data_IF_785031615635
#
_entry.id   IF_785031615635
#
_cell.length_a   1.000
_cell.length_b   1.000
_cell.length_c   1.000
_cell.angle_alpha   90.00
_cell.angle_beta   90.00
_cell.angle_gamma   90.00
#
_symmetry.space_group_name_H-M   'P 1'
#
loop_
_entity.id
_entity.type
_entity.pdbx_description
1 polymer ?
#
# COMPACT_ATOMS: atom_id res chain seq x y z
N UNK A 1 -7.61 2.61 14.71
CA UNK A 1 -6.77 1.89 14.69
C UNK A 1 -5.84 2.67 13.22
N UNK A 2 -4.64 2.82 13.30
CA UNK A 2 -3.87 4.01 12.58
C UNK A 2 -2.92 3.38 11.71
N UNK A 3 -2.46 3.74 10.61
CA UNK A 3 -1.51 3.46 9.67
C UNK A 3 -1.13 4.17 8.96
N UNK A 4 -0.26 3.65 7.96
CA UNK A 4 0.96 5.06 7.48
C UNK A 4 0.79 4.32 6.01
N UNK A 5 -0.14 5.20 5.19
CA UNK A 5 -0.26 4.60 4.00
C UNK A 5 0.89 5.27 3.07
N UNK A 6 1.13 4.80 1.87
CA UNK A 6 2.39 5.18 0.73
C UNK A 6 1.38 4.35 -0.60
N UNK A 7 1.77 6.12 -1.67
CA UNK A 7 1.41 5.87 -2.69
C UNK A 7 2.19 6.91 -3.43
N UNK A 8 2.33 6.66 -4.84
CA UNK A 8 2.83 7.24 -5.72
C UNK A 8 1.29 7.75 -6.54
N UNK A 9 2.11 9.19 -6.99
CA UNK A 9 0.98 10.10 -7.49
C UNK A 9 1.64 10.58 -8.86
N UNK A 10 0.95 10.62 -10.19
CA UNK A 10 1.64 11.12 -10.80
C UNK A 10 1.22 12.94 -11.21
N UNK A 11 2.22 13.82 -11.25
CA UNK A 11 2.00 15.34 -11.50
C UNK A 11 2.46 15.44 -13.03
N UNK A 12 1.45 16.67 -13.69
CA UNK A 12 1.37 16.85 -14.45
C UNK A 12 2.31 18.02 -15.07
N UNK A 13 3.78 18.11 -15.48
CA UNK A 13 3.97 19.05 -15.63
C UNK A 13 5.24 19.27 -17.05
N UNK A 14 5.36 20.67 -17.41
CA UNK A 14 5.56 21.13 -18.77
C UNK A 14 7.35 20.81 -18.89
N UNK A 15 8.20 21.09 -19.97
CA UNK A 15 9.44 21.46 -19.70
C UNK A 15 10.15 20.27 -19.44
N UNK A 16 11.62 21.35 -19.76
CA UNK A 16 12.62 19.88 -19.29
C UNK A 16 13.64 20.16 -18.35
N UNK A 17 13.62 21.49 -17.56
CA UNK A 17 14.45 21.68 -16.52
C UNK A 17 13.57 21.43 -15.45
N UNK A 18 12.59 21.01 -15.01
CA UNK A 18 12.28 20.44 -13.58
C UNK A 18 13.48 19.11 -13.65
N UNK A 19 14.01 19.15 -12.08
CA UNK A 19 14.76 18.27 -11.60
C UNK A 19 13.64 17.16 -11.30
N UNK A 20 14.24 16.18 -12.06
CA UNK A 20 13.60 14.28 -11.90
C UNK A 20 12.32 14.18 -13.11
N UNK A 21 12.28 15.10 -14.02
CA UNK A 21 11.15 15.55 -14.80
C UNK A 21 11.28 14.35 -15.86
N UNK A 22 10.39 13.57 -16.18
CA UNK A 22 10.58 12.29 -16.74
C UNK A 22 8.86 11.99 -17.57
N UNK A 23 9.09 9.90 -17.90
CA UNK A 23 7.57 9.61 -17.83
C UNK A 23 7.19 8.84 -17.35
N UNK A 24 5.69 8.98 -16.56
CA UNK A 24 5.57 8.56 -15.58
C UNK A 24 3.78 7.75 -15.90
N UNK A 25 3.49 6.74 -15.03
CA UNK A 25 2.21 6.07 -14.75
C UNK A 25 1.42 7.65 -14.73
N UNK A 26 0.48 7.78 -15.59
CA UNK A 26 -1.03 8.37 -15.07
C UNK A 26 -1.79 7.40 -15.00
N UNK A 27 -2.39 7.16 -13.73
CA UNK A 27 -3.96 6.39 -13.71
C UNK A 27 -5.33 7.27 -14.28
N UNK A 28 -5.03 8.44 -14.10
CA UNK A 28 -6.81 8.93 -14.49
C UNK A 28 -6.28 8.98 -16.53
N UNK A 29 -5.39 8.82 -16.98
CA UNK A 29 -4.95 8.94 -18.20
C UNK A 29 -4.76 7.71 -19.13
N UNK A 30 -4.85 6.62 -18.21
CA UNK A 30 -4.32 5.02 -18.17
C UNK A 30 -3.47 4.90 -18.90
N UNK A 31 -2.49 6.00 -19.32
CA UNK A 31 -1.05 6.28 -19.85
C UNK A 31 0.08 6.60 -19.06
N UNK A 32 1.49 6.23 -20.37
CA UNK A 32 2.69 7.21 -19.77
C UNK A 32 3.18 8.05 -20.11
N UNK A 33 2.56 9.17 -19.49
CA UNK A 33 2.92 10.92 -19.58
C UNK A 33 4.00 11.46 -18.86
N UNK A 34 4.71 12.24 -19.57
CA UNK A 34 5.84 13.29 -19.03
C UNK A 34 5.32 14.34 -17.65
N UNK A 35 6.56 14.47 -17.02
CA UNK A 35 5.89 15.10 -16.13
C UNK A 35 6.45 14.63 -14.80
N UNK A 36 6.40 14.43 -14.01
CA UNK A 36 6.60 14.34 -12.03
C UNK A 36 5.84 13.01 -11.64
N UNK A 37 6.61 12.39 -10.75
CA UNK A 37 5.92 11.83 -9.62
C UNK A 37 6.24 12.02 -8.14
N UNK A 38 5.48 11.59 -7.49
CA UNK A 38 5.90 11.71 -5.95
C UNK A 38 5.32 10.69 -5.17
N UNK A 39 6.39 10.93 -4.19
CA UNK A 39 5.53 8.99 -3.21
C UNK A 39 5.15 10.08 -2.18
N UNK A 40 3.81 9.75 -1.92
CA UNK A 40 2.87 10.17 -0.91
C UNK A 40 3.36 9.52 0.60
N UNK A 41 3.37 10.08 1.86
CA UNK A 41 3.44 9.39 2.73
C UNK A 41 2.06 9.69 3.64
N UNK A 42 1.12 9.53 3.82
CA UNK A 42 0.08 9.66 4.81
C UNK A 42 -0.12 8.81 5.75
N UNK A 43 -0.70 9.61 7.00
CA UNK A 43 -1.47 8.76 7.96
C UNK A 43 -2.82 8.35 7.99
N UNK A 44 -3.21 7.12 8.18
CA UNK A 44 -5.07 6.90 8.15
C UNK A 44 -5.23 6.61 9.50
N UNK A 45 -6.62 7.14 9.59
CA UNK A 45 -7.31 6.44 10.69
C UNK A 45 -8.57 5.73 10.34
N UNK A 46 -8.65 4.81 10.27
CA UNK A 46 -9.32 3.71 9.51
C UNK A 46 -10.37 3.98 10.57
N UNK A 47 -10.69 4.43 11.66
CA UNK A 47 -11.87 4.38 12.69
C UNK A 47 -12.60 5.50 12.11
N UNK A 48 -12.06 6.82 11.62
CA UNK A 48 -12.47 7.86 11.70
C UNK A 48 -12.93 7.69 9.92
N UNK A 49 -12.19 6.57 8.79
CA UNK A 49 -12.25 6.92 7.65
C UNK A 49 -11.41 8.37 6.86
N UNK A 50 -10.33 8.66 7.40
CA UNK A 50 -9.82 9.73 7.03
C UNK A 50 -8.17 9.63 7.23
N UNK A 51 -7.96 10.41 6.07
CA UNK A 51 -6.26 10.49 5.66
C UNK A 51 -5.47 11.75 6.24
N UNK A 52 -4.62 11.89 6.37
CA UNK A 52 -3.37 13.79 6.49
C UNK A 52 -2.33 13.19 6.22
N UNK A 53 -1.62 14.33 4.83
CA UNK A 53 -0.95 14.04 4.55
C UNK A 53 0.69 14.05 5.20
N UNK A 54 1.55 12.91 5.75
CA UNK A 54 2.44 13.66 6.42
C UNK A 54 3.62 14.24 5.38
N UNK A 55 3.95 13.81 4.52
CA UNK A 55 5.13 13.97 3.29
C UNK A 55 4.65 13.38 1.90
N UNK A 56 5.33 14.43 0.97
CA UNK A 56 5.92 14.18 -0.17
C UNK A 56 7.44 14.14 -0.90
N UNK A 57 7.53 13.10 -1.27
CA UNK A 57 8.67 13.14 -1.99
C UNK A 57 8.88 12.84 -3.73
N UNK A 58 9.97 13.62 -4.25
CA UNK A 58 9.69 13.86 -5.27
C UNK A 58 10.19 12.21 -5.51
N UNK A 59 9.89 11.01 -6.96
CA UNK A 59 10.37 10.31 -7.05
C UNK A 59 11.35 10.15 -8.27
N UNK A 60 12.79 9.82 -8.48
CA UNK A 60 13.29 9.83 -8.98
C UNK A 60 13.20 9.78 -10.55
N UNK A 61 13.15 10.03 -11.74
CA UNK A 61 13.11 9.98 -12.91
C UNK A 61 14.31 8.91 -13.81
N UNK A 62 13.50 8.21 -14.55
CA UNK A 62 14.22 6.75 -14.92
C UNK A 62 13.72 7.33 -16.30
N UNK A 63 14.57 6.59 -17.43
CA UNK A 63 14.28 6.28 -18.65
C UNK A 63 13.61 5.01 -18.82
N UNK A 64 13.79 4.33 -18.09
CA UNK A 64 13.68 2.79 -18.38
C UNK A 64 12.47 2.00 -17.71
N UNK A 65 11.80 1.62 -18.14
CA UNK A 65 10.38 1.09 -17.23
C UNK A 65 10.75 -0.40 -16.57
N UNK A 66 11.74 -1.06 -17.07
CA UNK A 66 11.89 -2.46 -16.25
C UNK A 66 12.67 -2.39 -14.96
N UNK A 67 13.82 -1.11 -14.91
CA UNK A 67 14.87 -0.67 -13.83
C UNK A 67 13.72 -0.23 -13.11
N UNK A 68 13.02 0.43 -13.91
CA UNK A 68 11.89 1.90 -12.59
C UNK A 68 11.44 0.91 -11.39
N UNK A 69 10.66 -0.40 -11.80
CA UNK A 69 10.05 -0.90 -10.88
C UNK A 69 10.89 -1.30 -9.74
N UNK A 70 11.61 -1.78 -9.96
CA UNK A 70 13.17 -2.05 -9.34
C UNK A 70 13.46 -1.12 -8.20
N UNK A 71 14.06 0.12 -8.99
CA UNK A 71 14.23 1.16 -8.05
C UNK A 71 13.40 2.03 -7.46
N UNK A 72 11.92 2.27 -8.03
CA UNK A 72 10.92 3.13 -6.97
C UNK A 72 10.36 1.88 -5.49
N UNK A 73 10.90 0.56 -5.59
CA UNK A 73 10.27 -0.15 -4.32
C UNK A 73 11.92 0.21 -3.22
N UNK A 74 12.86 0.13 -3.97
CA UNK A 74 13.83 0.47 -3.28
C UNK A 74 13.76 1.97 -2.47
N UNK A 75 13.83 2.96 -3.53
CA UNK A 75 13.37 4.28 -3.21
C UNK A 75 12.68 4.52 -1.99
N UNK A 76 11.38 4.06 -2.03
CA UNK A 76 10.52 3.80 -1.28
C UNK A 76 10.74 3.47 0.27
N UNK A 77 11.83 2.21 0.38
CA UNK A 77 11.97 1.66 1.27
C UNK A 77 13.54 2.94 2.51
N UNK A 78 13.77 3.31 1.16
CA UNK A 78 15.06 4.44 2.10
C UNK A 78 14.59 5.35 2.36
N UNK A 79 13.08 5.80 1.58
CA UNK A 79 12.33 7.17 2.34
C UNK A 79 12.40 6.48 3.62
N UNK A 80 11.31 5.02 3.54
CA UNK A 80 10.51 5.01 5.02
C UNK A 80 11.94 4.66 6.34
N UNK A 81 12.54 4.23 5.76
CA UNK A 81 13.67 4.39 6.64
C UNK A 81 14.65 5.60 7.08
N UNK A 82 14.38 7.08 6.51
CA UNK A 82 14.32 7.85 6.95
C UNK A 82 13.57 8.29 7.81
N UNK A 83 12.70 7.67 7.85
CA UNK A 83 11.43 8.52 9.01
C UNK A 83 10.89 7.67 9.65
N UNK A 84 11.25 6.20 9.66
CA UNK A 84 11.05 4.64 10.57
C UNK A 84 10.72 5.04 12.20
N UNK A 85 11.91 6.10 12.73
CA UNK A 85 11.36 6.24 14.29
C UNK A 85 10.47 6.86 14.48
N UNK A 86 10.26 8.12 13.81
CA UNK A 86 9.08 9.04 14.07
C UNK A 86 7.77 8.16 13.51
N UNK A 87 7.89 7.55 12.57
CA UNK A 87 6.99 6.68 11.75
C UNK A 87 6.21 5.65 12.99
N UNK A 88 7.52 4.69 13.39
CA UNK A 88 6.97 3.88 14.23
C UNK A 88 6.30 4.23 15.79
N UNK A 89 6.94 5.34 16.18
CA UNK A 89 6.12 6.10 17.34
C UNK A 89 4.66 6.39 17.03
N UNK A 90 4.16 6.58 16.35
CA UNK A 90 2.98 6.14 16.10
C UNK A 90 2.35 5.20 15.45
N UNK A 91 2.62 4.23 15.08
CA UNK A 91 1.94 3.17 14.09
C UNK A 91 2.88 2.02 13.86
N UNK A 92 3.19 0.94 13.83
CA UNK A 92 3.83 -0.38 12.87
C UNK A 92 3.36 -0.60 12.03
N UNK A 93 1.98 -0.06 11.40
CA UNK A 93 1.24 -0.63 10.40
C UNK A 93 1.75 0.16 8.74
N UNK A 94 2.25 -0.32 8.02
CA UNK A 94 2.21 0.13 6.32
C UNK A 94 1.22 -0.27 5.76
N UNK A 95 0.74 0.72 5.14
CA UNK A 95 -0.79 0.32 3.95
C UNK A 95 -0.18 0.43 2.41
N UNK A 96 -0.05 -0.31 1.49
CA UNK A 96 0.51 0.32 0.20
C UNK A 96 -0.80 -0.63 -1.22
N UNK A 97 -0.21 -0.33 -2.35
CA UNK A 97 -1.15 -1.22 -3.00
C UNK A 97 -0.97 -2.47 -3.35
N UNK A 98 -1.49 -3.19 -4.10
CA UNK A 98 -0.86 -4.60 -5.19
C UNK A 98 0.23 -4.49 -5.66
N UNK A 99 1.25 -3.50 -5.75
CA UNK A 99 2.31 -3.24 -6.40
C UNK A 99 3.37 -3.35 -5.26
N UNK A 100 3.17 -2.98 -4.33
CA UNK A 100 4.32 -3.12 -3.63
C UNK A 100 4.09 -4.56 -2.33
N UNK A 101 2.98 -5.40 -3.23
CA UNK A 101 2.93 -7.04 -2.50
C UNK A 101 3.76 -7.64 -2.94
N UNK A 102 5.35 -7.32 -2.93
CA UNK A 102 6.28 -8.00 -3.27
C UNK A 102 7.50 -8.81 -2.32
N UNK A 103 7.93 -9.70 -2.38
CA UNK A 103 8.98 -10.00 -0.76
C UNK A 103 9.89 -8.96 -0.70
N UNK A 104 10.88 -8.14 -1.99
CA UNK A 104 11.45 -7.16 -1.73
C UNK A 104 11.14 -6.12 -0.42
N UNK A 105 9.91 -5.35 -1.19
CA UNK A 105 9.22 -4.89 -0.52
C UNK A 105 8.85 -4.90 0.63
N UNK A 106 8.26 -6.01 1.36
CA UNK A 106 7.62 -6.79 2.73
C UNK A 106 9.31 -6.55 3.28
N UNK A 107 10.63 -7.75 2.87
CA UNK A 107 11.72 -7.66 3.57
C UNK A 107 11.73 -6.64 4.21
N UNK A 108 12.21 -5.39 3.11
CA UNK A 108 12.38 -4.07 3.77
C UNK A 108 11.83 -3.30 4.89
N UNK A 109 10.44 -3.57 4.71
CA UNK A 109 9.21 -3.03 6.18
C UNK A 109 9.39 -3.43 6.87
N UNK A 110 9.99 -5.30 6.84
CA UNK A 110 9.59 -6.21 8.59
C UNK A 110 10.91 -5.53 8.92
N UNK A 111 12.17 -5.77 8.03
CA UNK A 111 13.32 -4.69 8.83
C UNK A 111 13.17 -3.44 9.08
N UNK A 112 12.37 -2.63 9.18
CA UNK A 112 12.74 -1.63 9.79
C UNK A 112 11.46 -1.33 10.40
N UNK A 113 10.78 -2.48 10.66
CA UNK A 113 10.21 -3.01 12.09
C UNK A 113 8.71 -2.51 12.19
N UNK A 114 8.14 -2.58 10.47
CA UNK A 114 6.93 -2.37 9.98
C UNK A 114 6.44 -3.68 9.49
N UNK A 115 5.50 -3.65 10.03
CA UNK A 115 4.14 -4.64 8.95
C UNK A 115 3.21 -4.19 7.81
N UNK A 116 3.53 -4.98 6.81
CA UNK A 116 2.34 -4.48 5.64
C UNK A 116 1.00 -5.40 5.75
N UNK A 117 0.45 -4.05 5.22
CA UNK A 117 -1.16 -4.36 4.82
C UNK A 117 -1.27 -4.52 3.48
N UNK A 118 -1.68 -4.96 2.64
CA UNK A 118 -1.82 -5.11 1.19
C UNK A 118 -2.88 -6.10 0.78
N UNK A 119 -2.90 -6.15 -0.51
CA UNK A 119 -3.28 -7.09 -1.14
C UNK A 119 -2.33 -8.11 -2.38
N UNK A 120 -3.33 -9.22 -2.56
CA UNK A 120 -2.44 -9.81 -3.41
C UNK A 120 -3.41 -9.49 -4.85
N UNK A 121 -2.68 -10.13 -6.31
CA UNK A 121 -3.38 -10.05 -7.36
C UNK A 121 -3.96 -11.61 -7.38
N UNK A 122 -5.17 -11.77 -8.52
CA UNK A 122 -5.90 -12.63 -8.20
C UNK A 122 -5.41 -14.32 -8.33
N UNK A 123 -3.79 -14.13 -8.99
CA UNK A 123 -3.10 -15.35 -9.44
C UNK A 123 -2.53 -15.11 -8.49
N UNK A 124 -2.47 -15.35 -7.02
CA UNK A 124 -1.29 -15.53 -5.58
C UNK A 124 -1.54 -16.72 -5.37
N UNK A 125 -0.45 -16.82 -5.56
CA UNK A 125 0.04 -18.68 -4.63
C UNK A 125 -0.02 -19.00 -3.62
N UNK A 126 -1.25 -19.10 -2.96
CA UNK A 126 -1.23 -19.14 -0.93
C UNK A 126 -1.48 -20.53 -0.77
N UNK A 127 -1.01 -20.69 0.48
CA UNK A 127 -0.94 -22.52 0.95
C UNK A 127 -1.95 -22.41 2.15
N UNK A 128 -2.30 -23.39 2.47
CA UNK A 128 -2.75 -23.26 4.29
C UNK A 128 -1.27 -23.16 4.98
N UNK A 129 -1.91 -23.46 6.04
CA UNK A 129 -0.39 -23.43 7.25
C UNK A 129 -0.71 -25.00 7.51
N UNK A 130 0.12 -25.95 7.35
CA UNK A 130 0.21 -27.28 7.60
C UNK A 130 0.19 -27.23 9.35
N UNK A 131 -0.60 -28.65 9.07
CA UNK A 131 -0.89 -28.84 10.95
C UNK A 131 0.18 -29.94 10.97
N UNK A 132 0.97 -29.23 12.46
CA UNK A 132 1.72 -29.69 13.07
C UNK A 132 2.23 -31.36 13.30
N UNK A 133 2.66 -32.18 12.43
CA UNK A 133 2.97 -33.56 12.39
C UNK A 133 3.86 -33.47 13.24
N UNK A 134 4.29 -34.87 13.74
CA UNK A 134 5.35 -35.34 14.77
C UNK A 134 6.20 -36.16 13.85
N UNK A 135 6.52 -35.63 12.59
CA UNK A 135 7.29 -36.63 11.83
C UNK A 135 8.72 -36.32 11.92
N UNK A 136 9.85 -37.25 11.65
CA UNK A 136 11.38 -37.05 11.59
C UNK A 136 11.87 -36.13 10.61
N UNK A 137 12.23 -35.46 10.25
CA UNK A 137 12.85 -34.43 9.34
C UNK A 137 12.27 -32.62 9.62
N UNK A 138 12.43 -32.14 8.43
CA UNK A 138 12.70 -30.53 9.10
C UNK A 138 10.93 -30.57 8.64
N UNK A 139 10.45 -29.81 9.24
CA UNK A 139 9.15 -29.35 9.41
C UNK A 139 8.42 -28.78 8.12
N UNK A 140 7.80 -29.10 7.28
CA UNK A 140 6.74 -28.68 6.48
C UNK A 140 6.01 -27.12 7.02
N UNK A 141 6.93 -25.93 5.73
CA UNK A 141 6.65 -24.59 6.14
C UNK A 141 5.09 -24.19 5.30
N UNK A 142 4.70 -24.83 4.49
CA UNK A 142 3.43 -24.65 3.53
C UNK A 142 2.75 -25.97 3.75
N UNK A 143 1.21 -25.80 3.79
CA UNK A 143 0.34 -27.06 3.30
C UNK A 143 -0.17 -26.84 2.20
N UNK A 144 -1.17 -27.38 1.35
CA UNK A 144 -1.76 -27.57 0.78
C UNK A 144 -2.34 -26.52 -0.13
N UNK A 145 -2.12 -26.07 -1.56
CA UNK A 145 -2.63 -24.71 -1.97
C UNK A 145 -4.08 -24.44 -1.84
N UNK A 146 -4.15 -23.12 -1.49
CA UNK A 146 -6.03 -23.07 -1.68
C UNK A 146 -6.05 -22.60 -3.04
N UNK A 147 -7.18 -23.50 -2.97
CA UNK A 147 -8.13 -23.05 -4.14
C UNK A 147 -9.39 -22.20 -4.01
N UNK A 148 -9.69 -21.21 -4.53
CA UNK A 148 -10.19 -20.09 -3.74
C UNK A 148 -11.63 -20.22 -4.55
N UNK A 149 -11.66 -21.12 -5.97
CA UNK A 149 -13.10 -21.64 -5.87
C UNK A 149 -13.61 -22.97 -5.39
N UNK A 150 -12.93 -23.71 -4.66
CA UNK A 150 -13.30 -24.77 -3.36
C UNK A 150 -12.79 -24.67 -2.71
N UNK A 151 -13.09 -23.34 -1.66
CA UNK A 151 -12.48 -22.65 -0.61
C UNK A 151 -12.92 -23.86 0.53
N UNK A 152 -12.17 -24.75 1.14
CA UNK A 152 -12.26 -25.41 2.39
C UNK A 152 -12.54 -24.34 3.85
N UNK A 153 -13.96 -24.84 4.05
CA UNK A 153 -13.97 -24.07 4.81
C UNK A 153 -14.20 -24.53 6.34
N UNK A 154 -13.68 -25.55 6.56
CA UNK A 154 -13.29 -25.96 8.07
C UNK A 154 -11.95 -25.44 8.40
N UNK A 155 -11.18 -24.50 7.16
CA UNK A 155 -10.12 -24.36 7.37
C UNK A 155 -9.80 -22.35 7.77
N UNK A 156 -10.93 -22.08 7.70
CA UNK A 156 -11.22 -20.27 7.06
C UNK A 156 -12.51 -19.57 8.70
N UNK A 157 -12.43 -18.44 8.85
CA UNK A 157 -13.29 -18.38 9.97
C UNK A 157 -14.17 -17.25 8.99
N UNK A 158 -15.38 -16.71 8.93
CA UNK A 158 -16.70 -16.27 7.95
C UNK A 158 -16.51 -14.81 8.99
N UNK A 159 -16.10 -13.83 7.79
CA UNK A 159 -16.60 -12.69 8.71
C UNK A 159 -17.17 -12.13 8.12
N UNK A 160 -18.23 -11.42 9.29
CA UNK A 160 -19.47 -10.55 8.87
C UNK A 160 -19.16 -9.19 8.66
N UNK A 161 -18.97 -8.17 7.90
CA UNK A 161 -18.77 -7.21 8.13
C UNK A 161 -19.95 -6.57 7.15
N UNK A 162 -20.56 -5.36 8.29
CA UNK A 162 -21.63 -4.41 7.28
C UNK A 162 -21.23 -3.83 6.31
N UNK A 163 -22.22 -3.63 5.76
CA UNK A 163 -22.50 -2.71 4.15
C UNK A 163 -21.24 -3.94 3.25
N UNK A 164 -21.00 -4.91 3.24
CA UNK A 164 -19.82 -5.78 2.50
C UNK A 164 -20.64 -7.14 1.51
N UNK A 165 -20.73 -6.81 0.54
CA UNK A 165 -21.54 -7.64 -0.38
C UNK A 165 -20.40 -8.76 -1.11
N UNK A 166 -21.26 -9.72 -0.92
CA UNK A 166 -20.75 -11.17 -0.53
C UNK A 166 -20.43 -11.59 0.48
N UNK A 167 -19.43 -12.84 0.47
CA UNK A 167 -19.23 -13.33 1.55
C UNK A 167 -17.32 -13.02 1.53
N UNK A 168 -17.02 -12.85 3.14
CA UNK A 168 -15.63 -12.80 3.93
C UNK A 168 -15.18 -14.07 4.48
N UNK A 169 -13.92 -14.17 4.48
CA UNK A 169 -13.31 -15.34 5.04
C UNK A 169 -11.30 -15.34 5.56
N UNK A 170 -11.20 -15.06 6.66
CA UNK A 170 -10.21 -14.88 7.61
C UNK A 170 -9.31 -16.27 8.04
N UNK A 171 -8.09 -16.64 7.56
CA UNK A 171 -7.14 -17.68 8.00
C UNK A 171 -5.74 -17.00 8.17
N UNK A 172 -4.97 -17.74 8.58
CA UNK A 172 -3.30 -17.43 8.59
C UNK A 172 -2.80 -18.26 7.04
N UNK A 173 -2.68 -17.94 6.39
CA UNK A 173 -1.94 -18.42 5.15
C UNK A 173 -0.57 -18.17 4.84
N UNK A 174 0.01 -19.34 4.22
CA UNK A 174 1.54 -18.77 3.52
C UNK A 174 1.51 -18.69 2.08
N UNK A 175 1.98 -16.95 1.75
CA UNK A 175 2.44 -16.57 0.48
C UNK A 175 3.70 -16.55 -0.30
N UNK A 176 3.72 -17.72 -1.11
CA UNK A 176 4.76 -18.18 -1.84
C UNK A 176 5.18 -16.72 -2.36
N UNK A 177 4.83 -16.01 -2.57
CA UNK A 177 5.54 -14.74 -3.33
C UNK A 177 6.01 -13.75 -2.18
N UNK A 178 5.43 -13.84 -0.76
CA UNK A 178 6.26 -13.16 0.02
C UNK A 178 7.34 -14.30 0.77
N UNK A 179 6.74 -15.41 0.35
CA UNK A 179 7.79 -16.65 1.97
C UNK A 179 7.97 -16.15 3.24
N UNK A 180 6.39 -15.79 3.72
CA UNK A 180 5.85 -15.79 4.45
C UNK A 180 4.46 -16.09 5.03
N UNK A 181 4.14 -16.34 6.39
CA UNK A 181 3.09 -16.36 7.26
C UNK A 181 1.97 -15.06 6.96
N UNK A 182 1.11 -14.78 6.97
CA UNK A 182 0.38 -13.63 7.31
C UNK A 182 -1.64 -13.85 7.64
N UNK A 183 -1.47 -12.85 8.04
CA UNK A 183 -3.24 -12.89 7.81
C UNK A 183 -3.91 -12.70 6.55
N UNK A 184 -4.16 -13.65 6.36
CA UNK A 184 -5.46 -13.46 4.66
C UNK A 184 -6.41 -13.09 5.29
N UNK A 185 -7.70 -12.41 4.53
CA UNK A 185 -8.79 -12.61 3.82
C UNK A 185 -9.17 -12.43 2.56
N UNK A 186 -10.13 -13.40 2.41
CA UNK A 186 -10.55 -13.45 0.99
C UNK A 186 -12.18 -13.21 1.01
N UNK A 187 -11.81 -12.32 0.16
CA UNK A 187 -13.44 -11.44 0.23
C UNK A 187 -14.30 -12.21 -1.23
N UNK A 188 -14.86 -13.14 -1.34
CA UNK A 188 -15.55 -13.11 -2.54
C UNK A 188 -16.81 -12.79 -2.65
N UNK A 189 -17.24 -11.90 -3.89
CA UNK A 189 -18.05 -10.60 -4.38
C UNK A 189 -18.83 -11.91 -4.84
N UNK A 190 -20.30 -11.13 -5.14
CA UNK A 190 -21.29 -11.43 -5.84
C UNK A 190 -20.68 -11.66 -7.17
N UNK A 191 -21.14 -12.50 -8.46
CA UNK A 191 -20.18 -13.20 -9.41
C UNK A 191 -19.31 -13.83 -9.47
N UNK A 192 -18.70 -14.18 -8.01
CA UNK A 192 -17.62 -15.49 -7.69
C UNK A 192 -16.04 -14.96 -7.69
N UNK A 193 -15.80 -13.69 -8.47
CA UNK A 193 -14.78 -13.05 -8.13
C UNK A 193 -13.96 -12.75 -6.53
N UNK A 194 -12.83 -13.30 -6.74
CA UNK A 194 -12.00 -12.97 -5.04
C UNK A 194 -11.40 -11.78 -5.04
N UNK A 195 -11.32 -10.71 -4.17
CA UNK A 195 -10.13 -9.94 -3.53
C UNK A 195 -9.40 -10.69 -2.25
N UNK A 196 -7.84 -10.29 -2.65
CA UNK A 196 -7.41 -10.71 -1.61
C UNK A 196 -6.39 -9.62 -0.83
N UNK A 197 -7.01 -9.65 0.84
CA UNK A 197 -6.25 -8.99 1.31
C UNK A 197 -5.20 -9.61 2.36
N UNK A 198 -4.14 -9.00 2.68
CA UNK A 198 -3.61 -9.27 3.54
C UNK A 198 -2.88 -8.54 4.87
N UNK A 199 -2.61 -9.20 5.94
CA UNK A 199 -1.33 -8.66 6.54
C UNK A 199 -0.12 -9.56 7.59
N UNK A 200 0.93 -8.74 7.40
CA UNK A 200 2.01 -9.66 7.90
C UNK A 200 1.77 -9.31 9.59
N UNK A 201 1.03 -8.97 10.10
CA UNK A 201 0.82 -8.72 11.01
C UNK A 201 -0.29 -9.82 11.94
N UNK A 202 0.17 -10.71 12.14
CA UNK A 202 -0.91 -11.47 12.36
C UNK A 202 -1.49 -11.61 13.37
N UNK A 203 -1.33 -10.86 13.90
CA UNK A 203 -2.37 -10.32 15.46
C UNK A 203 -3.70 -9.27 15.30
N UNK A 204 -3.51 -9.03 13.77
CA UNK A 204 -4.57 -8.24 13.13
C UNK A 204 -5.74 -9.21 12.90
N UNK A 205 -6.72 -8.94 13.23
CA UNK A 205 -8.18 -9.37 13.05
C UNK A 205 -8.20 -9.43 11.47
N UNK A 206 -8.95 -10.42 10.60
CA UNK A 206 -9.62 -10.17 9.48
C UNK A 206 -10.14 -8.77 9.33
N UNK A 207 -11.26 -8.52 9.77
CA UNK A 207 -12.00 -7.11 9.90
C UNK A 207 -10.54 -6.02 9.59
N UNK A 208 -9.85 -5.76 10.91
CA UNK A 208 -8.88 -5.05 10.49
C UNK A 208 -7.89 -4.83 9.59
N UNK A 209 -7.58 -5.88 9.11
CA UNK A 209 -7.03 -6.12 7.77
C UNK A 209 -7.71 -5.45 6.81
N UNK A 210 -9.09 -5.73 6.41
CA UNK A 210 -9.82 -5.50 5.41
C UNK A 210 -10.18 -3.76 5.80
N UNK A 211 -10.38 -3.19 6.57
CA UNK A 211 -10.92 -1.86 7.17
C UNK A 211 -9.63 -1.32 6.67
N UNK A 212 -8.90 -1.46 7.65
CA UNK A 212 -7.25 -0.96 7.05
C UNK A 212 -7.25 -0.28 5.35
N UNK A 213 -7.28 -1.38 4.66
CA UNK A 213 -6.41 -1.62 2.97
C UNK A 213 -8.04 -0.66 2.76
N UNK A 214 -9.41 -0.58 2.76
CA UNK A 214 -10.29 0.18 2.42
C UNK A 214 -9.99 1.55 2.60
N UNK A 215 -9.45 1.87 3.71
CA UNK A 215 -9.23 3.48 4.58
C UNK A 215 -7.69 3.85 3.34
N UNK A 216 -6.78 3.15 2.76
CA UNK A 216 -5.78 3.58 2.41
C UNK A 216 -6.27 4.65 0.63
N UNK A 217 -7.90 3.91 0.21
CA UNK A 217 -7.93 5.17 -0.99
C UNK A 217 -8.02 6.03 -0.73
N UNK A 218 -8.38 6.91 0.71
CA UNK A 218 -8.05 8.23 1.43
C UNK A 218 -7.05 9.26 1.21
N UNK A 219 -5.99 8.66 1.16
CA UNK A 219 -4.92 8.89 0.08
C UNK A 219 -5.41 9.03 -0.87
N UNK A 220 -5.73 8.60 -2.01
CA UNK A 220 -6.18 9.39 -3.06
C UNK A 220 -6.92 10.68 -3.23
N UNK A 221 -7.78 10.70 -2.25
CA UNK A 221 -8.81 11.77 -2.40
C UNK A 221 -8.02 12.82 -2.04
N UNK A 222 -6.54 12.92 -0.70
CA UNK A 222 -5.79 13.64 -0.56
C UNK A 222 -5.00 14.18 -1.84
N UNK A 223 -4.71 13.27 -2.79
CA UNK A 223 -4.33 14.12 -3.74
C UNK A 223 -5.17 14.80 -4.72
N UNK A 224 -6.29 14.16 -4.90
CA UNK A 224 -7.45 14.81 -5.77
C UNK A 224 -7.61 16.14 -5.02
N UNK A 225 -7.73 16.86 -3.88
CA UNK A 225 -8.29 17.32 -3.47
C UNK A 225 -7.10 18.56 -3.18
N UNK A 226 -6.03 18.05 -3.57
CA UNK A 226 -4.44 19.19 -3.19
C UNK A 226 -4.27 19.71 -4.44
N UNK A 227 -4.69 18.73 -6.02
CA UNK A 227 -4.59 19.08 -6.45
C UNK A 227 -5.47 20.06 -7.58
N UNK A 228 -6.78 20.12 -6.78
CA UNK A 228 -8.17 20.74 -6.91
C UNK A 228 -8.07 22.65 -6.20
N UNK A 229 -7.79 22.27 -4.44
CA UNK A 229 -7.70 22.99 -3.53
C UNK A 229 -6.93 23.93 -3.49
N UNK A 230 -5.03 22.72 -2.90
CA UNK A 230 -3.85 23.57 -2.59
C UNK A 230 -2.82 23.57 -3.32
N UNK A 231 -3.18 23.54 -4.46
CA UNK A 231 -1.94 24.03 -5.75
C UNK A 231 -0.93 22.93 -5.66
N UNK A 232 -1.47 21.72 -5.51
CA UNK A 232 0.00 20.60 -6.08
C UNK A 232 0.55 20.61 -7.35
N UNK A 233 -0.16 20.83 -8.68
CA UNK A 233 0.36 20.93 -9.96
C UNK A 233 0.65 22.50 -10.26
N UNK A 234 0.36 23.29 -9.55
CA UNK A 234 0.69 24.51 -9.84
C UNK A 234 2.44 25.35 -9.54
N UNK A 235 2.86 24.65 -9.20
CA UNK A 235 4.43 24.64 -8.82
C UNK A 235 5.11 24.72 -10.18
N UNK A 236 5.83 26.42 -10.49
CA UNK A 236 6.16 26.57 -11.62
C UNK A 236 8.20 26.34 -11.06
N UNK A 237 8.32 26.04 -10.30
CA UNK A 237 9.72 26.06 -9.74
C UNK A 237 10.66 24.88 -10.47
N UNK A 238 12.11 25.34 -10.77
CA UNK A 238 13.08 24.61 -11.33
C UNK A 238 14.26 23.89 -10.11
N UNK A 239 13.85 24.36 -9.19
CA UNK A 239 14.57 24.41 -8.65
C UNK A 239 13.99 23.11 -7.42
N UNK A 240 15.16 21.70 -6.79
CA UNK A 240 14.56 20.81 -5.92
C UNK A 240 14.00 20.72 -4.47
N UNK A 241 14.95 21.90 -4.03
CA UNK A 241 14.41 22.61 -2.66
C UNK A 241 13.15 23.34 -2.58
N UNK A 242 12.65 24.08 -4.08
CA UNK A 242 11.85 24.83 -4.37
C UNK A 242 10.36 23.46 -4.93
N UNK A 243 10.65 22.80 -5.50
CA UNK A 243 9.49 21.86 -5.79
C UNK A 243 9.29 20.79 -4.42
N UNK A 244 10.47 20.30 -3.96
CA UNK A 244 10.16 19.64 -2.52
C UNK A 244 8.97 20.53 -1.70
N UNK A 245 9.49 21.46 -1.84
CA UNK A 245 8.71 23.28 -0.74
C UNK A 245 6.71 22.83 -1.13
N UNK A 246 7.00 23.20 -2.19
CA UNK A 246 5.70 23.34 -3.06
C UNK A 246 4.55 21.79 -2.78
N UNK A 247 5.33 20.83 -2.62
CA UNK A 247 4.56 20.11 -2.85
C UNK A 247 3.69 19.78 -1.05
N UNK A 248 4.82 19.73 -0.54
CA UNK A 248 5.09 19.65 0.90
C UNK A 248 4.12 20.94 1.58
N UNK A 249 3.66 22.03 0.92
CA UNK A 249 3.32 23.15 1.57
C UNK A 249 1.74 22.64 0.98
N UNK A 250 1.62 22.49 -0.16
CA UNK A 250 0.45 22.07 -0.66
C UNK A 250 -0.84 20.80 0.06
N UNK A 251 0.28 20.11 0.66
CA UNK A 251 -0.09 18.97 1.52
C UNK A 251 -0.60 19.58 3.11
N UNK A 252 0.11 20.34 3.78
CA UNK A 252 0.34 21.02 4.77
C UNK A 252 -0.64 21.90 4.75
N UNK A 253 -1.17 22.83 3.69
CA UNK A 253 -2.84 23.43 3.38
C UNK A 253 -3.64 22.74 3.67
N UNK A 254 -4.07 21.69 2.64
CA UNK A 254 -5.13 20.47 2.88
C UNK A 254 -5.10 20.39 4.01
N UNK A 255 -4.07 19.31 5.18
CA UNK A 255 -4.33 19.23 6.30
C UNK A 255 -4.78 20.35 7.15
N UNK A 256 -4.42 21.48 7.10
CA UNK A 256 -5.15 22.53 7.80
C UNK A 256 -6.09 22.51 7.86
N UNK A 257 -6.55 22.67 6.60
CA UNK A 257 -8.32 23.18 6.10
C UNK A 257 -9.25 21.60 6.51
N UNK A 258 -8.71 20.80 6.56
CA UNK A 258 -9.23 19.51 7.33
C UNK A 258 -9.35 19.13 9.24
N UNK A 259 -8.02 20.00 9.62
CA UNK A 259 -8.50 20.11 10.97
C UNK A 259 -9.80 21.53 11.39
N UNK A 260 -9.30 22.33 10.33
CA UNK A 260 -10.39 23.65 10.87
C UNK A 260 -12.25 23.38 10.24
N UNK A 261 -12.41 21.95 9.46
CA UNK A 261 -14.05 21.26 9.12
C UNK A 261 -14.34 20.79 10.04
#
# INVERSE_FOLDING_TARGET
LLAIAIDPCYISKAGKKTPHIGRFWSGCAGAVKHGLEIMGVGLLDAASNKCMMLRAHQTIGNSSLKMRNKILVEYYICVMKRYSKKLLSITDIVVADAFFSTSTFEKGMSELGFYLVSRFRDNACLHYIPKREKRRGRPRIKGDKIDLANLNLSCVEELHIDGLDGKAYTLEAYAKALKKRMRLVIWRMPGGKCKLFFSTKLSMTGEEVLKTYRTRFQIEFCYRDSKQFTGLMDCQARHKRQVDFAFNASYASLDAAKVFM
#
